data_IF_419477933928
#
_entry.id   IF_419477933928
#
_cell.length_a   1.000
_cell.length_b   1.000
_cell.length_c   1.000
_cell.angle_alpha   90.00
_cell.angle_beta   90.00
_cell.angle_gamma   90.00
#
_symmetry.space_group_name_H-M   'P 1'
#
loop_
_entity.id
_entity.type
_entity.pdbx_description
1 polymer ?
#
# COMPACT_ATOMS: atom_id res chain seq x y z
N UNK A 1 -6.53 -30.72 7.24
CA UNK A 1 -6.67 -30.37 6.23
C UNK A 1 -7.54 -28.69 5.80
N UNK A 2 -8.18 -28.42 6.13
CA UNK A 2 -9.18 -27.77 6.80
C UNK A 2 -8.39 -25.73 7.25
N UNK A 3 -7.60 -26.16 8.02
CA UNK A 3 -6.37 -25.41 8.73
C UNK A 3 -5.09 -24.98 7.68
N UNK A 4 -4.69 -25.93 6.67
CA UNK A 4 -3.58 -25.79 6.09
C UNK A 4 -4.42 -25.07 4.43
N UNK A 5 -5.71 -25.42 3.94
CA UNK A 5 -6.12 -24.31 3.20
C UNK A 5 -6.35 -22.89 3.77
N UNK A 6 -6.81 -22.80 4.69
CA UNK A 6 -6.86 -20.97 5.25
C UNK A 6 -5.44 -20.81 5.69
N UNK A 7 -4.67 -21.54 5.78
CA UNK A 7 -3.48 -20.79 6.37
C UNK A 7 -2.51 -20.63 4.87
N UNK A 8 -2.68 -21.12 3.57
CA UNK A 8 -2.34 -21.44 2.12
C UNK A 8 -3.09 -20.27 1.85
N UNK A 9 -4.59 -19.83 1.62
CA UNK A 9 -4.92 -19.03 1.98
C UNK A 9 -4.39 -17.12 2.23
N UNK A 10 -4.60 -17.50 3.37
CA UNK A 10 -4.17 -16.24 4.45
C UNK A 10 -2.49 -15.91 3.77
N UNK A 11 -1.60 -16.99 3.24
CA UNK A 11 -0.17 -16.11 2.25
C UNK A 11 -0.49 -16.15 1.35
N UNK A 12 -1.00 -16.12 0.43
CA UNK A 12 -1.70 -15.66 -0.68
C UNK A 12 -2.31 -14.46 -0.54
N UNK A 13 -3.06 -14.34 0.27
CA UNK A 13 -3.93 -12.84 0.70
C UNK A 13 -2.79 -12.03 0.91
N UNK A 14 -1.87 -12.33 1.80
CA UNK A 14 -0.94 -11.07 1.96
C UNK A 14 0.01 -10.89 1.38
N UNK A 15 0.78 -12.02 0.19
CA UNK A 15 1.65 -11.85 -0.96
C UNK A 15 0.86 -11.14 -2.12
N UNK A 16 -0.46 -11.37 -2.21
CA UNK A 16 -1.20 -10.37 -3.36
C UNK A 16 -1.34 -8.79 -3.08
N UNK A 17 -2.01 -8.97 -1.49
CA UNK A 17 -1.99 -7.49 -0.50
C UNK A 17 -0.47 -6.86 -1.08
N UNK A 18 0.59 -7.36 -1.17
CA UNK A 18 1.79 -6.94 -0.76
C UNK A 18 2.06 -6.44 -1.94
N UNK A 19 1.95 -7.10 -3.52
CA UNK A 19 1.78 -6.89 -4.63
C UNK A 19 1.47 -5.42 -5.00
N UNK A 20 0.23 -5.53 -4.52
CA UNK A 20 -0.84 -4.31 -4.83
C UNK A 20 0.04 -3.23 -3.87
N UNK A 21 0.25 -3.62 -3.08
CA UNK A 21 0.51 -1.89 -2.40
C UNK A 21 2.09 -1.47 -2.79
N UNK A 22 3.21 -2.95 -3.54
CA UNK A 22 4.05 -2.35 -4.20
C UNK A 22 3.58 -1.52 -5.82
N UNK A 23 2.70 -1.79 -6.02
CA UNK A 23 2.12 -1.16 -7.14
C UNK A 23 1.42 0.76 -6.84
N UNK A 24 0.50 0.38 -5.66
CA UNK A 24 0.05 1.18 -5.76
C UNK A 24 0.39 2.62 -4.83
N UNK A 25 1.39 2.39 -3.66
CA UNK A 25 1.90 3.21 -2.98
C UNK A 25 2.23 4.50 -3.50
N UNK A 26 3.53 4.19 -5.21
CA UNK A 26 4.23 4.92 -5.28
C UNK A 26 3.08 6.10 -6.00
N UNK A 27 2.13 5.75 -6.28
CA UNK A 27 1.30 6.55 -6.99
C UNK A 27 0.30 7.39 -5.78
N UNK A 28 -0.29 6.70 -4.55
CA UNK A 28 -0.39 7.42 -3.51
C UNK A 28 0.54 8.27 -3.31
N UNK A 29 1.72 8.14 -2.51
CA UNK A 29 2.96 9.42 -2.64
C UNK A 29 2.74 10.34 -3.42
N UNK A 30 2.88 10.14 -4.76
CA UNK A 30 2.79 11.12 -5.65
C UNK A 30 1.49 12.03 -5.67
N UNK A 31 0.44 11.49 -5.13
CA UNK A 31 -0.79 12.08 -4.98
C UNK A 31 -0.44 13.18 -3.46
N UNK A 32 0.29 12.73 -2.60
CA UNK A 32 0.58 13.13 -1.36
C UNK A 32 1.17 14.69 -1.76
N UNK A 33 2.12 14.32 -2.54
CA UNK A 33 3.25 15.44 -3.16
C UNK A 33 2.41 16.28 -3.66
N UNK A 34 1.59 16.10 -4.50
CA UNK A 34 0.78 16.88 -5.32
C UNK A 34 -0.02 17.75 -4.89
N UNK A 35 -0.93 17.47 -3.51
CA UNK A 35 -2.06 18.23 -2.59
C UNK A 35 -0.81 19.14 -1.87
N UNK A 36 0.16 18.38 -1.64
CA UNK A 36 1.10 19.02 -0.62
C UNK A 36 1.62 20.64 -1.26
N UNK A 37 2.04 20.52 -2.37
CA UNK A 37 2.78 21.45 -3.49
C UNK A 37 1.43 22.53 -3.48
N UNK A 38 0.81 22.07 -3.99
CA UNK A 38 -1.07 22.98 -4.24
C UNK A 38 -1.47 23.86 -3.04
N UNK A 39 -0.85 23.27 -1.17
CA UNK A 39 -1.31 24.30 -0.27
C UNK A 39 -0.54 25.74 -0.14
N UNK A 40 0.69 25.60 -0.68
CA UNK A 40 1.53 27.01 -0.12
C UNK A 40 2.09 26.85 1.15
N UNK A 41 1.62 26.65 1.97
CA UNK A 41 2.14 26.46 3.69
C UNK A 41 2.82 25.19 3.59
N UNK A 42 3.21 24.82 4.73
CA UNK A 42 4.50 24.03 5.60
C UNK A 42 4.17 22.89 5.03
N UNK A 43 4.75 22.51 3.75
CA UNK A 43 4.95 21.05 2.70
C UNK A 43 5.10 19.95 3.98
N UNK A 44 6.11 19.57 4.77
CA UNK A 44 6.45 18.78 5.63
C UNK A 44 4.74 18.53 6.51
N UNK A 45 4.08 19.61 6.98
CA UNK A 45 2.93 19.15 8.09
C UNK A 45 2.09 18.92 6.96
N UNK A 46 1.72 19.33 5.82
CA UNK A 46 0.45 19.22 4.73
C UNK A 46 0.60 18.00 4.14
N UNK A 47 1.95 17.09 4.19
CA UNK A 47 2.32 16.01 3.56
C UNK A 47 1.76 14.91 4.58
N UNK A 48 2.85 15.12 5.84
CA UNK A 48 2.09 14.60 6.83
C UNK A 48 0.31 14.17 7.50
N UNK A 49 0.07 15.25 7.52
CA UNK A 49 -1.65 15.71 7.36
C UNK A 49 -2.39 14.47 6.47
N UNK A 50 -1.92 15.10 5.37
CA UNK A 50 -2.11 13.65 4.37
C UNK A 50 -2.02 11.89 4.29
N UNK A 51 -1.17 11.56 4.66
CA UNK A 51 -1.12 10.61 4.77
C UNK A 51 -1.86 10.11 6.29
N UNK A 52 -1.42 11.00 7.24
CA UNK A 52 -2.39 11.02 8.13
C UNK A 52 -4.05 10.40 8.14
N UNK A 53 -4.51 11.42 7.35
CA UNK A 53 -5.79 11.21 7.19
C UNK A 53 -5.96 10.41 6.19
N UNK A 54 -5.47 9.89 5.21
CA UNK A 54 -5.76 8.92 3.94
C UNK A 54 -5.00 7.54 4.01
N UNK A 55 -4.15 7.36 5.13
CA UNK A 55 -3.13 5.68 5.42
C UNK A 55 -4.44 4.84 5.71
N UNK A 56 -5.55 5.00 6.39
CA UNK A 56 -6.46 4.47 6.84
C UNK A 56 -7.02 3.49 5.38
N UNK A 57 -7.23 4.69 4.57
CA UNK A 57 -8.18 4.12 3.70
C UNK A 57 -7.33 3.42 2.05
N UNK A 58 -5.81 3.98 2.04
CA UNK A 58 -5.01 3.11 1.46
C UNK A 58 -4.80 2.01 1.79
N UNK A 59 -4.59 1.52 2.84
CA UNK A 59 -4.38 -0.22 3.68
C UNK A 59 -5.56 -0.52 3.03
N UNK A 60 -6.60 -0.08 3.27
CA UNK A 60 -8.26 -0.76 3.25
C UNK A 60 -8.47 -1.40 1.85
N UNK A 61 -7.54 0.02 0.95
CA UNK A 61 -8.05 -0.50 -0.61
C UNK A 61 -6.80 -1.53 -1.18
N UNK A 62 -5.62 -1.27 -0.45
CA UNK A 62 -4.54 -2.80 -0.78
C UNK A 62 -5.31 -3.80 -0.19
N UNK A 63 -5.62 -3.82 0.95
CA UNK A 63 -6.52 -5.15 1.66
C UNK A 63 -7.18 -5.63 0.73
N UNK A 64 -8.36 -4.85 -0.14
CA UNK A 64 -9.22 -5.31 -0.95
C UNK A 64 -8.83 -6.08 -2.11
N UNK A 65 -8.22 -4.84 -2.27
CA UNK A 65 -7.67 -5.43 -4.41
C UNK A 65 -6.88 -6.75 -4.31
N UNK A 66 -6.29 -6.67 -2.90
CA UNK A 66 -5.03 -8.07 -3.05
C UNK A 66 -6.07 -9.70 -2.72
N UNK A 67 -7.31 -9.43 -2.06
CA UNK A 67 -8.16 -9.93 -1.50
C UNK A 67 -9.11 -10.41 -2.79
N UNK A 68 -9.03 -9.61 -4.12
CA UNK A 68 -9.91 -9.41 -5.20
C UNK A 68 -8.96 -10.32 -6.35
N UNK A 69 -7.74 -9.98 -6.33
CA UNK A 69 -6.42 -10.51 -6.80
C UNK A 69 -6.24 -12.23 -6.48
N UNK A 70 -6.50 -12.58 -5.29
CA UNK A 70 -6.71 -13.87 -4.55
C UNK A 70 -7.46 -14.94 -5.37
N UNK A 71 -8.37 -14.25 -5.29
CA UNK A 71 -9.83 -14.84 -5.62
C UNK A 71 -10.21 -14.85 -7.01
N UNK A 72 -9.44 -13.92 -8.02
CA UNK A 72 -9.60 -13.95 -9.31
C UNK A 72 -7.97 -14.93 -10.00
N UNK A 73 -7.23 -14.83 -9.18
CA UNK A 73 -5.94 -15.74 -9.90
C UNK A 73 -5.18 -14.79 -10.50
N UNK A 74 -5.48 -13.64 -10.81
CA UNK A 74 -4.33 -12.58 -11.64
C UNK A 74 -3.32 -12.48 -10.74
N UNK A 75 -2.19 -12.42 -11.67
CA UNK A 75 -0.85 -12.53 -11.46
C UNK A 75 0.18 -11.46 -11.43
N UNK A 76 -0.07 -10.16 -10.08
CA UNK A 76 0.33 -8.78 -10.64
C UNK A 76 1.75 -8.65 -10.02
N UNK A 77 2.22 -7.95 -11.06
CA UNK A 77 3.81 -7.78 -10.92
C UNK A 77 3.75 -6.19 -11.28
N UNK A 78 4.94 -5.74 -10.00
CA UNK A 78 5.16 -4.33 -9.82
C UNK A 78 6.41 -3.83 -11.32
N UNK A 79 5.63 -3.23 -11.95
CA UNK A 79 7.04 -2.10 -12.54
C UNK A 79 7.71 -1.80 -11.93
N UNK A 80 9.51 -1.77 -12.23
CA UNK A 80 10.55 -2.00 -11.34
C UNK A 80 10.39 -2.37 -10.15
N UNK A 81 10.39 -3.41 -9.95
CA UNK A 81 9.79 -4.10 -9.04
C UNK A 81 10.70 -3.80 -7.22
N UNK A 82 12.41 -3.93 -7.54
CA UNK A 82 12.84 -3.31 -6.96
C UNK A 82 12.76 -2.43 -5.92
N UNK A 83 12.38 -0.94 -6.51
CA UNK A 83 11.84 0.35 -6.18
C UNK A 83 10.51 -0.05 -5.44
N UNK A 84 9.59 -0.42 -6.24
CA UNK A 84 8.22 -0.19 -5.77
C UNK A 84 8.29 -0.93 -4.79
N UNK A 85 9.09 -1.97 -4.46
CA UNK A 85 9.19 -2.96 -2.77
C UNK A 85 9.67 -1.86 -1.85
N UNK A 86 10.87 -1.16 -1.80
CA UNK A 86 11.35 -0.04 -1.13
C UNK A 86 10.36 1.21 -0.99
N UNK A 87 9.65 1.22 -1.98
CA UNK A 87 8.71 2.62 -1.68
C UNK A 87 7.55 2.31 -0.49
N UNK A 88 7.16 0.64 -0.53
CA UNK A 88 6.15 0.07 0.11
C UNK A 88 6.94 -0.29 1.12
N UNK A 89 7.27 -0.49 1.77
CA UNK A 89 8.92 -0.75 2.84
C UNK A 89 8.91 0.28 3.67
N UNK A 90 8.94 1.54 2.89
CA UNK A 90 9.56 2.94 3.34
C UNK A 90 8.09 3.37 3.31
N UNK A 91 7.37 3.26 2.95
CA UNK A 91 5.68 3.65 3.32
C UNK A 91 5.25 3.06 4.41
N UNK A 92 5.34 1.36 4.81
CA UNK A 92 4.85 0.85 5.84
C UNK A 92 5.49 1.28 6.99
N UNK A 93 6.63 1.22 6.68
CA UNK A 93 7.81 1.33 8.07
C UNK A 93 7.59 2.50 8.63
N UNK A 94 7.01 3.66 7.97
CA UNK A 94 6.77 5.50 8.26
C UNK A 94 5.33 4.84 9.23
N UNK A 95 4.12 4.09 8.63
CA UNK A 95 3.20 4.38 9.43
C UNK A 95 3.06 3.35 10.18
N UNK A 96 4.37 2.33 10.57
CA UNK A 96 4.56 1.60 12.00
C UNK A 96 5.29 2.19 13.04
N UNK A 97 6.00 3.50 12.32
CA UNK A 97 6.85 4.26 13.59
C UNK A 97 6.25 5.13 14.25
N UNK A 98 4.70 5.66 13.53
CA UNK A 98 3.70 6.76 13.35
C UNK A 98 2.77 6.42 14.38
N UNK A 99 2.24 4.79 14.21
CA UNK A 99 0.89 4.67 14.63
C UNK A 99 1.39 3.45 15.68
#
# INVERSE_FOLDING_TARGET
MVLHLMVSFGYKLVENSWNVAAILIKYFLVGAVIYTLSRQENYFENFRNFIDNYSHEAVSVIVLLGFMVTVTGLNLKPLATVLSHLTAVTYFGYLFWEF
#
